data_IF_053966504802
#
_entry.id   IF_053966504802
#
_cell.length_a   1.000
_cell.length_b   1.000
_cell.length_c   1.000
_cell.angle_alpha   90.00
_cell.angle_beta   90.00
_cell.angle_gamma   90.00
#
_symmetry.space_group_name_H-M   'P 1'
#
loop_
_entity.id
_entity.type
_entity.pdbx_description
1 polymer ?
#
# COMPACT_ATOMS: atom_id res chain seq x y z
N UNK A 1 16.07 -24.58 -0.82
CA UNK A 1 14.99 -24.23 0.13
C UNK A 1 13.63 -24.34 -0.20
N UNK A 2 12.74 -24.92 -0.10
CA UNK A 2 11.64 -24.07 -0.60
C UNK A 2 11.21 -23.16 0.29
N UNK A 3 10.01 -22.59 0.07
CA UNK A 3 9.64 -20.90 0.54
C UNK A 3 8.98 -21.76 1.78
N UNK A 4 7.98 -22.54 2.10
CA UNK A 4 7.23 -23.77 2.98
C UNK A 4 8.69 -23.94 3.80
N UNK A 5 9.58 -24.69 3.51
CA UNK A 5 11.15 -25.00 4.76
C UNK A 5 11.22 -23.58 5.26
N UNK A 6 11.37 -22.34 4.40
CA UNK A 6 11.88 -21.29 5.51
C UNK A 6 10.91 -20.84 6.53
N UNK A 7 9.81 -20.81 6.14
CA UNK A 7 8.87 -20.36 7.18
C UNK A 7 8.48 -20.81 8.23
N UNK A 8 8.70 -22.60 8.32
CA UNK A 8 8.92 -23.37 9.37
C UNK A 8 10.02 -23.04 9.92
N UNK A 9 11.28 -22.69 9.01
CA UNK A 9 12.56 -22.02 10.30
C UNK A 9 12.46 -21.04 10.56
N UNK A 10 11.68 -20.05 10.48
CA UNK A 10 11.22 -19.02 11.52
C UNK A 10 10.37 -19.07 12.19
N UNK A 11 9.48 -20.61 12.37
CA UNK A 11 8.49 -20.47 13.28
C UNK A 11 7.14 -19.79 12.64
N UNK A 12 6.93 -19.27 11.07
CA UNK A 12 5.91 -18.86 10.88
C UNK A 12 4.88 -20.10 10.38
N UNK A 13 3.50 -19.87 10.67
CA UNK A 13 2.47 -20.92 10.58
C UNK A 13 1.32 -20.16 9.86
N UNK A 14 0.69 -21.26 9.31
CA UNK A 14 -0.51 -20.68 8.72
C UNK A 14 -1.91 -20.39 9.39
N UNK A 15 -2.53 -19.28 9.96
CA UNK A 15 -3.85 -19.73 10.64
C UNK A 15 -4.85 -19.91 9.07
N UNK A 16 -5.45 -20.50 9.71
CA UNK A 16 -6.71 -21.01 8.79
C UNK A 16 -8.10 -20.87 9.28
N UNK A 17 -8.47 -19.94 10.19
CA UNK A 17 -9.47 -19.02 10.99
C UNK A 17 -9.19 -17.79 11.56
N UNK A 18 -9.87 -16.95 11.59
CA UNK A 18 -10.15 -15.97 12.55
C UNK A 18 -9.88 -16.81 14.17
N UNK A 19 -10.60 -17.65 14.42
CA UNK A 19 -10.99 -17.98 15.90
C UNK A 19 -9.46 -18.61 16.35
N UNK A 20 -8.33 -19.44 15.47
CA UNK A 20 -7.42 -19.74 15.79
C UNK A 20 -6.46 -18.96 15.79
N UNK A 21 -6.71 -17.40 15.00
CA UNK A 21 -5.86 -16.49 15.53
C UNK A 21 -6.09 -16.04 16.91
N UNK A 22 -7.79 -15.69 17.18
CA UNK A 22 -7.66 -15.50 18.39
C UNK A 22 -7.33 -15.76 19.27
N UNK A 23 -7.94 -16.87 19.44
CA UNK A 23 -6.91 -18.66 20.45
C UNK A 23 -5.90 -18.07 20.58
N UNK A 24 -5.27 -18.36 19.70
CA UNK A 24 -3.74 -17.83 19.88
C UNK A 24 -3.18 -16.65 20.55
N UNK A 25 -3.35 -15.61 20.33
CA UNK A 25 -3.57 -14.08 20.34
C UNK A 25 -3.48 -14.54 22.30
N UNK A 26 -5.19 -14.80 22.88
CA UNK A 26 -5.03 -15.22 24.09
C UNK A 26 -4.40 -15.94 24.97
N UNK A 27 -3.37 -16.82 24.10
CA UNK A 27 -2.79 -17.89 24.75
C UNK A 27 -1.03 -17.27 24.52
N UNK A 28 -1.07 -15.81 24.62
CA UNK A 28 0.48 -15.33 24.39
C UNK A 28 0.57 -14.87 26.15
N UNK A 29 1.67 -15.54 26.30
CA UNK A 29 2.36 -15.44 27.92
C UNK A 29 1.81 -13.97 28.64
N UNK A 30 2.46 -12.84 27.74
CA UNK A 30 2.15 -11.60 28.16
C UNK A 30 0.78 -11.55 27.75
N UNK A 31 -0.06 -11.26 28.67
CA UNK A 31 -1.67 -10.70 28.58
C UNK A 31 -1.81 -9.10 28.47
N UNK A 32 -0.73 -8.31 28.17
CA UNK A 32 -0.49 -6.45 27.94
C UNK A 32 -0.39 -6.86 26.31
N UNK A 33 0.68 -8.11 25.86
CA UNK A 33 0.78 -7.69 24.87
C UNK A 33 -0.55 -8.33 23.80
N UNK A 34 -1.33 -8.96 24.35
CA UNK A 34 -2.65 -9.87 23.52
C UNK A 34 -3.49 -8.44 23.35
N UNK A 35 -3.71 -7.56 24.68
CA UNK A 35 -4.45 -6.40 24.73
C UNK A 35 -4.06 -5.34 23.40
N UNK A 36 -2.55 -4.70 23.70
CA UNK A 36 -1.81 -4.16 22.52
C UNK A 36 -2.46 -4.59 20.90
N UNK A 37 -1.84 -5.91 20.84
CA UNK A 37 -2.22 -6.20 19.74
C UNK A 37 -3.39 -5.90 18.93
N UNK A 38 -4.68 -6.56 19.82
CA UNK A 38 -5.74 -6.78 19.59
C UNK A 38 -6.21 -4.87 19.23
N UNK A 39 -5.94 -3.81 19.79
CA UNK A 39 -5.79 -2.26 20.19
C UNK A 39 -5.86 -2.15 18.43
N UNK A 40 -4.15 -2.72 18.43
CA UNK A 40 -4.13 -2.46 17.23
C UNK A 40 -4.33 -2.99 15.67
N UNK A 41 -4.56 -3.89 15.91
CA UNK A 41 -5.68 -4.68 14.56
C UNK A 41 -6.86 -3.75 14.78
N UNK A 42 -7.86 -3.59 15.54
CA UNK A 42 -9.04 -2.99 16.05
C UNK A 42 -8.64 -1.14 15.06
N UNK A 43 -7.43 -0.93 15.48
CA UNK A 43 -7.37 0.73 14.81
C UNK A 43 -7.14 0.22 12.88
N UNK A 44 -6.31 -0.97 13.05
CA UNK A 44 -6.30 -0.73 11.43
C UNK A 44 -7.38 -1.13 10.58
N UNK A 45 -8.31 -2.06 10.97
CA UNK A 45 -9.34 -2.52 10.47
C UNK A 45 -10.38 -1.60 10.44
N UNK A 46 -10.27 -0.04 11.21
CA UNK A 46 -10.91 1.31 10.76
C UNK A 46 -10.44 2.10 10.18
N UNK A 47 -9.04 1.51 9.52
CA UNK A 47 -8.24 2.74 8.45
C UNK A 47 -7.49 3.32 9.41
N UNK A 48 -7.02 3.14 11.02
CA UNK A 48 -6.20 4.12 11.06
C UNK A 48 -5.02 3.31 11.30
N UNK A 49 -3.66 3.36 10.68
CA UNK A 49 -2.29 3.32 10.76
C UNK A 49 -1.66 4.36 11.56
N UNK A 50 -1.29 3.67 12.82
CA UNK A 50 -0.20 4.51 13.62
C UNK A 50 1.14 3.67 13.86
N UNK A 51 2.38 4.14 13.15
CA UNK A 51 3.59 4.15 12.76
C UNK A 51 4.27 2.98 14.49
N UNK A 52 3.78 3.74 15.33
CA UNK A 52 4.48 3.64 16.65
C UNK A 52 3.82 2.10 17.02
N UNK A 53 2.13 1.31 16.41
CA UNK A 53 1.82 0.47 16.88
C UNK A 53 2.67 -0.69 16.11
N UNK A 54 2.82 -0.78 14.72
CA UNK A 54 3.74 -1.22 13.73
C UNK A 54 4.99 -1.90 13.85
N UNK A 55 5.58 -0.42 15.12
CA UNK A 55 6.75 -1.22 15.88
C UNK A 55 7.01 -2.15 16.71
N UNK A 56 5.64 -1.96 17.73
CA UNK A 56 5.33 -3.49 18.43
C UNK A 56 5.20 -4.56 18.28
N UNK A 57 5.28 -5.28 17.09
CA UNK A 57 5.02 -6.28 16.20
C UNK A 57 6.23 -6.99 15.98
N UNK A 58 7.51 -5.79 15.54
CA UNK A 58 8.83 -5.72 15.44
C UNK A 58 9.75 -5.82 16.57
N UNK A 59 9.48 -5.50 17.63
CA UNK A 59 10.67 -5.24 18.74
C UNK A 59 10.65 -6.13 19.47
N UNK A 60 10.15 -7.30 19.58
CA UNK A 60 10.59 -8.93 19.91
C UNK A 60 10.48 -9.76 18.69
N UNK A 61 11.19 -11.17 18.49
CA UNK A 61 11.21 -12.46 17.96
C UNK A 61 9.55 -12.80 17.78
N UNK A 62 9.43 -12.85 19.07
CA UNK A 62 7.81 -13.96 19.58
C UNK A 62 7.14 -12.77 18.95
N UNK A 63 6.74 -11.21 18.76
CA UNK A 63 5.70 -10.70 18.70
C UNK A 63 6.17 -10.53 17.05
N UNK A 64 6.73 -10.42 16.41
CA UNK A 64 7.41 -10.54 14.87
C UNK A 64 7.08 -11.82 14.32
N UNK A 65 6.82 -13.34 15.26
CA UNK A 65 6.65 -14.32 14.26
C UNK A 65 4.68 -14.07 14.54
N UNK A 66 4.46 -13.81 15.79
CA UNK A 66 2.90 -13.56 15.77
C UNK A 66 2.66 -12.82 14.60
N UNK A 67 2.99 -11.63 14.43
CA UNK A 67 2.46 -11.12 13.28
C UNK A 67 2.78 -11.56 11.79
N UNK A 68 3.43 -12.63 11.36
CA UNK A 68 3.83 -12.64 10.52
C UNK A 68 2.87 -13.87 10.26
N UNK A 69 2.60 -14.89 11.48
CA UNK A 69 1.40 -15.95 11.24
C UNK A 69 0.24 -14.98 10.83
N UNK A 70 -0.37 -13.82 11.51
CA UNK A 70 -1.17 -13.27 10.66
C UNK A 70 -1.24 -13.15 9.36
N UNK A 71 0.00 -12.51 8.93
CA UNK A 71 -0.09 -11.93 7.81
C UNK A 71 0.90 -12.94 6.49
N UNK A 72 0.78 -14.47 7.42
CA UNK A 72 0.91 -15.45 6.42
C UNK A 72 0.88 -15.77 4.74
N UNK A 73 -0.42 -15.51 4.52
CA UNK A 73 -0.57 -15.75 3.04
C UNK A 73 0.18 -14.11 2.56
N UNK A 74 -0.07 -12.79 3.18
CA UNK A 74 0.86 -12.48 2.07
C UNK A 74 2.38 -12.50 2.19
N UNK A 75 2.62 -12.86 2.98
CA UNK A 75 4.29 -12.79 3.48
C UNK A 75 4.58 -14.25 2.29
N UNK A 76 3.84 -15.58 2.71
CA UNK A 76 3.67 -16.56 1.52
C UNK A 76 3.99 -16.32 -0.13
N UNK A 77 2.73 -14.80 -0.33
CA UNK A 77 2.57 -14.82 -1.84
C UNK A 77 3.70 -14.04 -2.28
N UNK A 78 4.13 -12.69 -1.66
CA UNK A 78 5.27 -12.36 -1.84
C UNK A 78 6.45 -12.83 -1.62
N UNK A 79 7.17 -13.76 -0.78
CA UNK A 79 8.34 -14.68 -1.17
C UNK A 79 8.02 -15.84 -2.42
N UNK A 80 6.91 -15.88 -3.11
CA UNK A 80 6.53 -17.02 -4.55
C UNK A 80 6.79 -15.67 -5.32
N UNK A 81 6.45 -14.56 -5.11
CA UNK A 81 7.17 -13.63 -6.28
C UNK A 81 8.25 -12.89 -6.20
N UNK A 82 9.04 -12.80 -5.19
CA UNK A 82 10.17 -12.88 -5.36
C UNK A 82 11.42 -14.07 -5.50
N UNK A 83 10.90 -14.84 -5.29
CA UNK A 83 11.11 -16.41 -5.70
C UNK A 83 11.39 -16.33 -7.11
N UNK A 84 10.16 -16.05 -8.26
CA UNK A 84 10.33 -16.28 -9.29
C UNK A 84 11.29 -14.72 -10.29
N UNK A 85 11.24 -14.16 -9.58
CA UNK A 85 12.01 -12.88 -9.58
C UNK A 85 13.26 -13.08 -10.25
N UNK A 86 14.06 -12.72 -11.49
CA UNK A 86 15.41 -12.78 -11.74
C UNK A 86 16.20 -11.74 -11.60
N UNK A 87 16.69 -11.46 -10.01
CA UNK A 87 17.67 -10.24 -9.68
C UNK A 87 18.67 -10.26 -10.53
N UNK A 88 19.40 -8.53 -10.61
CA UNK A 88 20.55 -8.57 -11.63
C UNK A 88 21.86 -8.47 -10.51
N UNK A 89 22.64 -8.56 -11.20
CA UNK A 89 24.17 -8.37 -10.32
C UNK A 89 23.98 -7.66 -9.02
N UNK A 90 24.94 -7.79 -8.42
CA UNK A 90 25.19 -6.80 -7.21
C UNK A 90 24.84 -7.05 -5.96
N UNK A 91 24.72 -6.58 -5.03
CA UNK A 91 24.43 -6.64 -3.72
C UNK A 91 22.53 -6.23 -3.65
N UNK A 92 21.71 -6.68 -2.25
CA UNK A 92 20.22 -6.52 -2.36
C UNK A 92 20.74 -5.61 -0.62
N UNK A 93 19.70 -4.78 -1.14
CA UNK A 93 19.25 -3.36 0.08
C UNK A 93 17.43 -3.67 0.26
N UNK A 94 17.18 -3.73 1.17
CA UNK A 94 16.11 -3.83 2.21
C UNK A 94 15.66 -2.43 2.78
N UNK A 95 14.68 -1.72 2.44
CA UNK A 95 14.14 -0.92 3.43
C UNK A 95 13.08 -0.68 3.75
N UNK A 96 13.21 -0.22 5.23
CA UNK A 96 12.25 -0.27 5.79
C UNK A 96 11.65 -2.19 6.43
N UNK A 97 13.28 -3.03 6.82
CA UNK A 97 13.46 -3.85 7.02
C UNK A 97 12.47 -4.70 7.74
N UNK A 98 11.60 -4.22 8.82
CA UNK A 98 11.30 -4.74 9.80
C UNK A 98 12.18 -5.95 10.62
N UNK A 99 11.40 -7.24 11.19
CA UNK A 99 12.22 -8.35 11.60
C UNK A 99 13.12 -8.59 10.52
N UNK A 100 13.46 -8.47 9.78
CA UNK A 100 14.12 -9.14 8.70
C UNK A 100 14.18 -9.94 7.84
N UNK A 101 12.55 -10.61 7.89
CA UNK A 101 12.19 -11.78 7.17
C UNK A 101 12.44 -12.13 5.93
N UNK A 102 12.13 -11.28 5.28
CA UNK A 102 12.26 -11.22 3.68
C UNK A 102 13.84 -10.89 3.08
N UNK A 103 14.66 -10.28 4.13
CA UNK A 103 16.08 -9.77 4.10
C UNK A 103 16.46 -11.35 4.37
N UNK A 104 16.22 -12.25 5.69
CA UNK A 104 16.60 -13.21 5.67
C UNK A 104 16.43 -14.55 4.34
N UNK A 105 15.09 -14.35 4.22
CA UNK A 105 14.73 -15.30 2.87
C UNK A 105 15.72 -15.02 1.70
N UNK A 106 15.78 -14.13 1.05
CA UNK A 106 17.05 -13.28 -0.06
C UNK A 106 18.41 -13.80 0.70
N UNK A 107 18.66 -13.48 1.51
CA UNK A 107 20.47 -13.70 1.87
C UNK A 107 20.13 -15.70 1.79
N UNK A 108 19.44 -16.33 1.70
CA UNK A 108 19.40 -17.73 2.23
C UNK A 108 19.27 -18.25 0.61
N UNK A 109 18.60 -17.66 -0.16
CA UNK A 109 18.40 -17.39 -1.30
C UNK A 109 19.45 -17.71 -2.47
N UNK A 110 20.02 -16.49 -2.26
CA UNK A 110 21.51 -16.20 -2.87
C UNK A 110 22.50 -15.91 -1.79
N UNK A 111 23.39 -16.89 -1.80
CA UNK A 111 24.35 -16.95 -0.42
C UNK A 111 25.62 -16.33 -1.15
N UNK A 112 25.95 -15.79 -2.03
CA UNK A 112 26.65 -15.03 -3.24
C UNK A 112 26.50 -13.70 -2.76
N UNK A 113 25.80 -13.28 -2.66
CA UNK A 113 24.99 -11.72 -2.54
C UNK A 113 24.73 -11.40 -1.27
N UNK A 114 25.82 -10.08 -0.85
CA UNK A 114 25.51 -9.81 0.51
C UNK A 114 23.83 -8.91 0.70
N UNK A 115 23.53 -9.00 1.44
CA UNK A 115 21.76 -8.57 2.09
C UNK A 115 22.16 -7.32 3.25
N UNK A 116 21.70 -6.29 2.73
CA UNK A 116 21.66 -5.28 3.72
C UNK A 116 19.92 -4.87 3.53
N UNK A 117 19.53 -5.04 5.27
CA UNK A 117 18.46 -4.44 5.55
C UNK A 117 18.79 -3.04 6.85
N UNK A 118 17.37 -2.05 6.29
CA UNK A 118 17.33 -0.87 7.12
C UNK A 118 16.32 -0.30 7.18
N UNK A 119 15.73 -0.41 8.94
CA UNK A 119 15.22 0.17 9.67
C UNK A 119 15.12 1.09 10.39
N UNK A 120 14.40 1.94 10.94
CA UNK A 120 14.22 3.39 11.84
C UNK A 120 14.66 2.81 13.12
N UNK A 121 14.24 1.73 13.63
CA UNK A 121 14.06 1.21 15.30
C UNK A 121 14.99 0.37 15.27
N UNK A 122 15.61 0.74 16.89
CA UNK A 122 16.87 -0.01 17.58
C UNK A 122 16.45 -1.33 17.13
N UNK A 123 15.02 -1.71 18.46
CA UNK A 123 14.73 -2.86 19.23
C UNK A 123 14.03 -3.83 17.60
N UNK A 124 13.59 -2.97 16.43
CA UNK A 124 13.21 -3.72 15.51
C UNK A 124 15.06 -4.53 14.91
N UNK A 125 15.58 -3.85 14.37
CA UNK A 125 16.64 -4.20 13.75
C UNK A 125 17.92 -4.84 14.57
N UNK A 126 17.36 -4.70 16.25
CA UNK A 126 17.79 -5.74 16.84
C UNK A 126 17.14 -7.17 17.07
N UNK A 127 15.97 -7.32 16.68
CA UNK A 127 15.15 -8.51 16.18
C UNK A 127 15.57 -9.01 14.73
N UNK A 128 15.60 -8.23 14.02
CA UNK A 128 16.06 -9.12 12.63
C UNK A 128 17.70 -9.31 13.13
N UNK A 129 18.65 -8.75 13.65
CA UNK A 129 19.90 -9.60 13.52
C UNK A 129 19.79 -10.97 14.78
N UNK A 130 18.89 -11.12 15.43
CA UNK A 130 18.44 -11.62 16.29
C UNK A 130 17.91 -12.94 15.25
N UNK A 131 17.25 -12.97 14.02
CA UNK A 131 16.69 -13.63 12.77
C UNK A 131 17.85 -14.50 12.57
N UNK A 132 18.73 -13.52 12.14
CA UNK A 132 19.64 -14.19 10.80
C UNK A 132 20.64 -14.72 11.91
N UNK A 133 20.87 -14.31 12.78
CA UNK A 133 21.78 -15.41 13.87
C UNK A 133 21.07 -16.76 13.85
N UNK A 134 20.12 -16.67 14.16
CA UNK A 134 19.21 -18.22 14.43
C UNK A 134 19.10 -19.15 13.13
N UNK A 135 19.04 -18.50 12.19
CA UNK A 135 19.23 -19.00 10.88
C UNK A 135 20.28 -19.32 10.26
N UNK A 136 21.59 -18.79 11.10
CA UNK A 136 22.73 -18.80 10.79
C UNK A 136 23.63 -18.30 9.50
N UNK A 137 22.86 -17.20 9.02
CA UNK A 137 23.54 -16.23 7.95
C UNK A 137 24.58 -15.22 8.35
N UNK A 138 25.64 -15.58 7.80
CA UNK A 138 25.85 -14.73 7.21
C UNK A 138 26.85 -13.41 6.35
N UNK A 139 25.46 -13.55 5.20
CA UNK A 139 25.71 -12.99 3.94
C UNK A 139 24.60 -12.04 4.78
N UNK A 140 24.32 -11.48 5.25
CA UNK A 140 23.10 -10.51 5.98
C UNK A 140 23.44 -9.61 6.66
N UNK A 141 23.24 -8.22 7.19
CA UNK A 141 23.89 -7.06 7.72
C UNK A 141 22.01 -6.32 7.89
N UNK A 142 22.15 -5.83 8.69
CA UNK A 142 21.09 -4.76 9.51
C UNK A 142 21.66 -3.97 10.15
N UNK A 143 20.83 -2.77 9.87
CA UNK A 143 21.54 -0.79 9.86
C UNK A 143 20.33 -0.48 11.08
N UNK A 144 20.74 0.35 11.60
CA UNK A 144 19.43 1.19 12.12
C UNK A 144 19.55 2.38 11.20
N UNK A 145 19.05 3.38 10.93
CA UNK A 145 19.10 4.40 9.87
C UNK A 145 17.90 4.79 9.23
N UNK A 146 18.16 5.63 9.23
CA UNK A 146 16.53 6.86 8.48
C UNK A 146 16.81 7.08 7.38
N UNK A 147 15.61 6.91 6.15
CA UNK A 147 15.82 6.49 5.04
C UNK A 147 15.93 7.85 4.30
N UNK A 148 15.53 8.99 4.89
CA UNK A 148 15.69 10.52 4.54
C UNK A 148 16.85 10.71 4.99
N UNK A 149 17.05 11.04 3.70
CA UNK A 149 19.00 11.90 3.30
C UNK A 149 19.87 10.62 3.46
N UNK A 150 19.70 9.28 3.89
CA UNK A 150 20.40 7.97 4.02
C UNK A 150 21.54 8.11 2.26
N UNK A 151 22.60 8.33 3.42
CA UNK A 151 23.84 7.73 2.51
C UNK A 151 24.73 6.74 2.77
N UNK A 152 24.60 5.91 1.92
CA UNK A 152 25.24 4.81 1.82
C UNK A 152 26.42 4.87 0.86
N UNK A 153 27.98 4.34 0.83
CA UNK A 153 28.95 4.80 0.27
C UNK A 153 28.89 3.07 -0.81
N UNK A 154 27.46 2.69 -1.33
CA UNK A 154 27.78 1.92 -2.28
C UNK A 154 26.25 1.55 -3.10
N UNK A 155 26.55 1.56 -4.31
CA UNK A 155 24.96 1.08 -4.88
C UNK A 155 24.79 -0.05 -4.92
N UNK A 156 23.38 -1.02 -5.08
CA UNK A 156 22.86 -2.35 -5.13
C UNK A 156 22.11 -2.50 -6.28
N UNK A 157 22.38 -3.49 -6.68
CA UNK A 157 21.85 -4.16 -8.24
C UNK A 157 20.21 -4.73 -7.72
N UNK A 158 19.88 -4.38 -6.41
CA UNK A 158 18.21 -4.71 -6.11
C UNK A 158 17.91 -4.31 -5.05
N UNK A 159 17.12 -3.15 -4.85
CA UNK A 159 16.68 -2.52 -3.74
C UNK A 159 15.12 -2.91 -3.51
N UNK A 160 14.81 -3.08 -2.30
CA UNK A 160 13.63 -3.68 -2.20
C UNK A 160 12.38 -2.91 -1.23
N UNK A 161 11.53 -2.54 -1.34
CA UNK A 161 10.68 -1.83 -0.22
C UNK A 161 8.98 -2.81 0.02
N UNK A 162 8.63 -2.90 1.14
CA UNK A 162 7.55 -3.59 1.13
C UNK A 162 7.00 -2.91 2.50
N UNK A 163 5.56 -2.32 1.80
CA UNK A 163 4.33 -1.72 3.18
C UNK A 163 5.08 -0.53 4.11
N UNK A 164 6.49 0.28 3.27
CA UNK A 164 6.95 1.38 3.57
C UNK A 164 6.73 2.71 3.45
N UNK A 165 6.08 2.84 2.21
CA UNK A 165 5.74 4.40 1.79
C UNK A 165 4.65 5.11 2.24
N UNK A 166 3.47 4.09 3.07
CA UNK A 166 2.43 4.65 3.55
C UNK A 166 3.04 5.25 5.52
N UNK A 167 3.62 4.17 5.90
CA UNK A 167 4.32 4.35 6.89
C UNK A 167 5.57 5.89 7.36
N UNK A 168 6.31 6.28 5.85
CA UNK A 168 7.11 7.45 5.48
C UNK A 168 6.03 8.27 5.33
N UNK A 169 5.06 8.39 5.17
CA UNK A 169 4.30 9.16 4.75
C UNK A 169 3.29 9.99 6.36
N UNK A 170 3.08 9.14 7.07
CA UNK A 170 2.10 9.17 7.99
C UNK A 170 2.72 11.22 8.96
N UNK A 171 3.03 12.06 8.10
CA UNK A 171 3.31 13.10 8.95
C UNK A 171 1.81 14.11 8.32
N UNK A 172 1.15 13.32 7.14
CA UNK A 172 0.21 13.87 6.76
C UNK A 172 -1.00 12.74 6.71
N UNK A 173 -1.48 12.65 8.24
CA UNK A 173 -2.62 12.09 8.62
C UNK A 173 -3.81 12.64 8.07
N UNK A 174 -4.22 12.95 6.69
CA UNK A 174 -5.30 13.19 6.54
C UNK A 174 -5.60 11.63 5.94
N UNK A 175 -6.78 11.29 5.77
CA UNK A 175 -7.37 10.20 5.10
C UNK A 175 -7.88 10.50 3.81
N UNK A 176 -6.49 10.86 3.26
CA UNK A 176 -6.81 11.86 1.79
C UNK A 176 -5.97 10.68 0.41
N UNK A 177 -5.18 9.61 1.35
CA UNK A 177 -4.22 9.25 0.31
C UNK A 177 -5.43 7.52 -0.51
N UNK A 178 -6.94 7.74 0.25
CA UNK A 178 -7.69 6.91 -0.22
C UNK A 178 -8.70 7.34 -1.18
N UNK A 179 -8.67 8.86 -1.15
CA UNK A 179 -9.84 9.21 -2.44
C UNK A 179 -9.21 10.02 -3.53
N UNK A 180 -9.34 9.31 -4.31
CA UNK A 180 -9.07 9.91 -5.64
C UNK A 180 -10.02 9.69 -7.09
N UNK A 181 -10.80 10.70 -7.54
CA UNK A 181 -11.43 11.13 -8.80
C UNK A 181 -10.18 10.08 -9.86
N UNK A 182 -11.19 9.34 -10.54
CA UNK A 182 -9.92 9.11 -11.58
C UNK A 182 -9.29 10.57 -12.17
N UNK A 183 -10.25 11.95 -12.62
CA UNK A 183 -9.90 12.98 -12.97
C UNK A 183 -8.51 13.07 -11.92
N UNK A 184 -8.20 13.14 -11.27
CA UNK A 184 -6.99 13.70 -10.18
C UNK A 184 -6.26 12.49 -10.98
N UNK A 185 -5.82 11.30 -11.66
CA UNK A 185 -4.55 10.55 -12.14
C UNK A 185 -3.87 11.11 -12.82
N UNK A 186 -3.87 12.33 -13.41
CA UNK A 186 -2.97 12.91 -14.75
C UNK A 186 -1.90 14.30 -13.27
N UNK A 187 -2.78 14.62 -12.55
CA UNK A 187 -2.24 15.41 -11.49
C UNK A 187 -1.36 14.28 -10.48
N UNK A 188 -2.01 13.16 -9.95
CA UNK A 188 -1.19 12.26 -9.29
C UNK A 188 -0.04 11.72 -9.79
N UNK A 189 -0.11 11.76 -11.06
CA UNK A 189 1.21 11.19 -11.66
C UNK A 189 2.53 12.30 -11.94
N UNK A 190 2.21 13.37 -11.76
CA UNK A 190 3.14 14.58 -11.77
C UNK A 190 3.26 14.91 -9.71
N UNK A 191 3.38 13.92 -8.92
CA UNK A 191 3.70 14.14 -7.53
C UNK A 191 5.08 14.36 -7.18
N UNK A 192 5.14 14.68 -6.15
CA UNK A 192 6.86 15.30 -6.06
C UNK A 192 7.64 14.48 -5.17
N UNK A 193 8.63 14.65 -5.64
CA UNK A 193 9.77 13.27 -5.11
C UNK A 193 9.85 13.34 -3.54
N UNK A 194 9.60 11.96 -3.09
CA UNK A 194 9.79 11.17 -1.81
C UNK A 194 10.93 11.25 -1.29
N UNK A 195 11.34 10.95 0.06
CA UNK A 195 12.78 10.48 0.96
C UNK A 195 12.63 9.53 0.13
N UNK A 196 11.92 8.24 0.12
CA UNK A 196 11.99 7.13 -0.47
C UNK A 196 12.36 6.87 -2.13
N UNK A 197 11.71 7.52 -2.33
CA UNK A 197 11.81 7.78 -4.13
C UNK A 197 13.27 8.08 -4.30
N UNK A 198 13.52 9.04 -3.81
CA UNK A 198 15.15 9.70 -3.79
C UNK A 198 16.15 8.38 -3.46
N UNK A 199 15.99 8.05 -1.97
CA UNK A 199 16.62 7.25 -1.53
C UNK A 199 17.36 5.78 -2.67
N UNK A 200 15.85 5.46 -3.33
CA UNK A 200 16.32 4.52 -4.35
C UNK A 200 16.91 4.97 -5.26
N UNK A 201 16.78 5.98 -6.18
CA UNK A 201 17.15 6.76 -7.42
C UNK A 201 18.80 6.46 -6.83
N UNK A 202 19.42 6.86 -5.70
CA UNK A 202 20.81 7.38 -5.29
C UNK A 202 21.19 5.97 -4.81
N UNK A 203 20.93 5.09 -4.94
CA UNK A 203 21.79 3.65 -4.54
C UNK A 203 21.58 2.62 -5.31
N UNK A 204 20.22 2.95 -6.14
CA UNK A 204 19.96 1.74 -7.47
C UNK A 204 21.50 1.87 -8.21
N UNK A 205 22.02 0.94 -8.61
CA UNK A 205 22.75 0.76 -9.78
C UNK A 205 21.95 1.17 -10.95
N UNK A 206 22.78 1.63 -12.05
CA UNK A 206 22.31 1.74 -13.55
C UNK A 206 21.13 0.78 -14.13
N UNK A 207 22.06 -1.05 -14.00
CA UNK A 207 21.23 -1.61 -14.27
C UNK A 207 20.11 -2.51 -13.13
N UNK A 208 20.33 -1.97 -12.15
CA UNK A 208 19.63 -2.00 -11.03
C UNK A 208 18.39 -2.29 -11.08
N UNK A 209 17.47 -3.24 -10.17
CA UNK A 209 16.01 -3.42 -10.29
C UNK A 209 15.34 -2.83 -8.98
N UNK A 210 14.01 -2.08 -8.79
CA UNK A 210 13.78 -1.20 -7.66
C UNK A 210 12.65 -2.83 -7.56
N UNK A 211 11.84 -3.33 -6.82
CA UNK A 211 11.29 -3.91 -6.10
C UNK A 211 10.34 -3.47 -5.31
N UNK A 212 8.98 -3.17 -5.32
CA UNK A 212 8.29 -2.04 -4.45
C UNK A 212 6.88 -3.22 -3.88
N UNK A 213 6.61 -3.23 -3.00
CA UNK A 213 5.21 -3.90 -2.90
C UNK A 213 4.58 -2.89 -1.80
N UNK A 214 4.10 -1.58 -2.45
CA UNK A 214 3.04 -0.94 -1.41
C UNK A 214 1.90 -0.88 -1.18
N UNK A 215 0.89 -0.22 0.35
CA UNK A 215 -0.22 -0.41 0.02
C UNK A 215 -0.34 0.78 -0.22
N UNK A 216 -1.04 0.66 -1.71
CA UNK A 216 -2.07 1.74 -2.75
C UNK A 216 -3.33 0.70 -2.95
N UNK A 217 -4.13 1.19 -2.03
CA UNK A 217 -5.68 0.34 -2.59
C UNK A 217 -6.40 0.90 -3.11
N UNK A 218 -5.90 2.22 -4.17
CA UNK A 218 -6.72 2.77 -5.39
C UNK A 218 -5.85 2.97 -6.68
N UNK A 219 -6.02 3.22 -7.61
CA UNK A 219 -5.20 3.70 -8.98
C UNK A 219 -4.41 4.95 -8.93
N UNK A 220 -5.17 6.09 -8.09
CA UNK A 220 -4.15 7.12 -7.87
C UNK A 220 -3.24 6.99 -6.40
N UNK A 221 -3.13 6.20 -6.40
CA UNK A 221 -2.10 6.21 -5.01
C UNK A 221 -1.33 5.30 -5.57
N UNK A 222 -1.80 4.68 -6.94
CA UNK A 222 -0.68 3.59 -7.21
C UNK A 222 0.12 5.11 -8.24
N UNK A 223 -0.77 5.60 -8.68
CA UNK A 223 -0.23 6.75 -9.59
C UNK A 223 0.20 7.75 -9.00
N UNK A 224 0.34 8.16 -7.66
CA UNK A 224 1.35 8.73 -6.53
C UNK A 224 2.63 8.43 -6.63
N UNK A 225 2.49 6.92 -6.17
CA UNK A 225 3.75 5.85 -6.37
C UNK A 225 4.60 6.49 -7.04
N UNK A 226 4.12 6.28 -8.27
CA UNK A 226 4.66 5.92 -9.98
C UNK A 226 5.46 7.42 -10.17
N UNK A 227 4.33 8.56 -9.72
CA UNK A 227 4.71 9.60 -9.94
C UNK A 227 6.22 10.28 -9.17
N UNK A 228 5.96 9.98 -7.88
CA UNK A 228 6.99 9.88 -7.46
C UNK A 228 8.44 9.43 -7.67
N UNK A 229 8.48 8.22 -8.04
CA UNK A 229 9.36 7.39 -8.79
C UNK A 229 9.98 7.72 -9.78
N UNK A 230 9.18 8.29 -11.18
CA UNK A 230 9.25 8.80 -12.18
C UNK A 230 10.16 10.30 -12.03
N UNK A 231 9.35 11.21 -10.93
CA UNK A 231 10.90 12.49 -10.56
C UNK A 231 11.89 12.29 -10.10
N UNK A 232 12.32 11.34 -10.18
CA UNK A 232 13.65 10.27 -9.78
C UNK A 232 14.42 9.80 -10.92
N UNK A 233 13.75 9.91 -12.05
CA UNK A 233 14.17 8.74 -13.13
C UNK A 233 13.81 7.39 -12.90
N UNK A 234 13.19 6.73 -12.02
CA UNK A 234 12.86 5.38 -11.88
C UNK A 234 11.80 5.25 -12.54
N UNK A 235 10.97 4.38 -12.95
CA UNK A 235 10.41 4.35 -13.91
C UNK A 235 9.52 2.53 -14.09
N UNK A 236 8.29 2.00 -13.55
CA UNK A 236 7.69 0.44 -13.30
C UNK A 236 8.11 0.39 -14.73
N UNK A 237 7.82 -1.11 -15.34
CA UNK A 237 7.93 -1.79 -15.91
C UNK A 237 6.41 -2.49 -15.68
N UNK A 238 5.02 -1.77 -16.46
CA UNK A 238 3.80 -2.22 -16.53
C UNK A 238 3.66 -4.04 -16.77
N UNK A 239 4.76 -4.40 -17.73
CA UNK A 239 4.58 -5.46 -18.54
C UNK A 239 5.08 -6.62 -17.38
N UNK A 240 5.76 -6.32 -16.46
CA UNK A 240 6.36 -7.20 -15.17
C UNK A 240 6.08 -7.08 -13.79
N UNK A 241 5.20 -5.47 -13.97
CA UNK A 241 4.96 -5.44 -12.87
C UNK A 241 3.17 -5.93 -13.08
N UNK A 242 2.67 -6.22 -11.11
CA UNK A 242 1.17 -7.37 -11.34
C UNK A 242 0.90 -6.64 -10.06
N UNK A 243 -0.76 -6.48 -9.56
CA UNK A 243 -1.39 -6.36 -9.11
C UNK A 243 -1.81 -7.99 -8.03
N UNK A 244 -0.76 -7.96 -7.09
CA UNK A 244 -1.32 -8.88 -5.75
C UNK A 244 -2.09 -9.25 -5.60
N UNK A 245 -3.10 -10.22 -5.01
CA UNK A 245 -4.05 -10.66 -3.80
C UNK A 245 -3.93 -11.59 -2.89
N UNK A 246 -4.11 -10.85 -1.80
CA UNK A 246 -3.78 -11.71 -0.62
C UNK A 246 -5.33 -11.98 0.43
N UNK A 247 -5.42 -12.86 0.67
CA UNK A 247 -6.72 -13.17 1.49
C UNK A 247 -5.96 -13.15 3.43
N UNK A 248 -6.11 -12.10 3.72
CA UNK A 248 -5.98 -11.95 5.25
C UNK A 248 -6.66 -12.50 6.14
N UNK A 249 -6.80 -13.33 7.34
CA UNK A 249 -7.37 -13.86 8.13
C UNK A 249 -8.55 -12.98 8.36
N UNK A 250 -8.01 -11.59 8.97
CA UNK A 250 -8.81 -10.95 9.40
C UNK A 250 -8.89 -9.65 8.52
N UNK A 251 -8.64 -9.64 7.51
CA UNK A 251 -8.59 -8.20 6.81
C UNK A 251 -9.31 -8.52 5.14
N UNK A 252 -9.56 -10.14 4.98
CA UNK A 252 -10.00 -9.99 3.91
C UNK A 252 -9.27 -10.22 2.59
N UNK A 253 -10.00 -10.30 1.65
CA UNK A 253 -8.98 -10.24 0.18
C UNK A 253 -8.46 -8.79 0.17
N UNK A 254 -7.54 -8.43 0.12
CA UNK A 254 -6.56 -6.71 -0.13
C UNK A 254 -6.14 -7.18 -1.47
N UNK A 255 -5.87 -6.26 -2.34
CA UNK A 255 -4.68 -6.07 -3.68
C UNK A 255 -3.86 -5.02 -3.35
N UNK A 256 -3.11 -5.07 -3.69
CA UNK A 256 -1.47 -4.39 -3.78
C UNK A 256 -0.44 -4.61 -5.33
N UNK A 257 -0.26 -3.44 -5.66
CA UNK A 257 0.67 -3.87 -6.90
C UNK A 257 2.44 -3.61 -6.75
N UNK A 258 2.81 -5.06 -6.91
CA UNK A 258 3.83 -5.50 -7.21
C UNK A 258 4.73 -4.39 -8.30
N UNK A 259 5.52 -3.58 -8.01
CA UNK A 259 6.20 -2.70 -9.58
C UNK A 259 7.33 -3.36 -9.51
N UNK A 260 7.92 -3.85 -10.62
CA UNK A 260 9.56 -3.86 -10.50
C UNK A 260 10.05 -2.51 -11.39
N UNK A 261 10.72 -1.67 -11.01
CA UNK A 261 11.28 -0.36 -11.80
C UNK A 261 12.78 -0.27 -12.11
N UNK A 262 13.36 0.43 -12.90
CA UNK A 262 14.03 0.62 -13.24
C UNK A 262 15.10 2.11 -13.55
N UNK A 263 15.89 2.37 -13.59
CA UNK A 263 16.57 3.44 -14.07
C UNK A 263 15.40 3.67 -15.79
N UNK A 264 14.87 4.28 -15.93
CA UNK A 264 14.17 5.08 -17.20
C UNK A 264 13.80 6.43 -17.38
N UNK A 265 13.62 6.59 -18.44
CA UNK A 265 13.44 7.89 -18.69
C UNK A 265 12.05 7.72 -19.54
N UNK A 266 11.22 6.42 -19.54
CA UNK A 266 9.88 6.60 -20.35
C UNK A 266 9.35 6.93 -19.07
N UNK A 267 8.33 7.76 -19.62
CA UNK A 267 7.39 8.12 -18.39
C UNK A 267 5.99 7.26 -18.64
N UNK A 268 5.06 7.10 -17.69
CA UNK A 268 4.28 5.86 -17.42
C UNK A 268 2.68 7.42 -17.71
N UNK A 269 1.74 7.30 -18.70
CA UNK A 269 0.84 7.70 -18.71
C UNK A 269 -0.38 7.06 -17.95
N UNK A 270 -1.30 8.10 -17.35
CA UNK A 270 -2.40 8.17 -16.54
C UNK A 270 -3.17 6.51 -17.43
N UNK A 271 -3.55 6.82 -18.65
CA UNK A 271 -3.80 5.66 -19.40
C UNK A 271 -3.13 4.65 -19.48
N UNK A 272 -2.04 4.60 -19.87
CA UNK A 272 -1.48 2.92 -19.56
C UNK A 272 -1.63 2.04 -18.23
N UNK A 273 -1.49 3.36 -17.38
CA UNK A 273 -1.59 2.83 -15.52
C UNK A 273 -3.08 2.27 -15.48
N UNK A 274 -3.78 2.65 -15.96
CA UNK A 274 -5.79 2.58 -15.63
C UNK A 274 -5.63 0.97 -16.75
N UNK A 275 -4.95 0.87 -18.16
CA UNK A 275 -5.32 0.02 -18.87
C UNK A 275 -4.49 -1.08 -18.18
N UNK A 276 -3.13 -0.92 -17.16
CA UNK A 276 -2.41 -2.03 -16.77
C UNK A 276 -3.57 -2.43 -15.84
N UNK A 277 -4.14 -1.52 -14.82
CA UNK A 277 -4.81 -2.00 -13.33
C UNK A 277 -5.83 -2.75 -13.58
N UNK A 278 -6.38 -2.56 -14.60
CA UNK A 278 -7.63 -3.31 -15.38
C UNK A 278 -7.02 -4.35 -15.98
N UNK A 279 -6.30 -4.48 -16.62
CA UNK A 279 -5.47 -6.49 -17.28
C UNK A 279 -5.39 -6.85 -16.25
N UNK A 280 -4.39 -6.86 -14.92
CA UNK A 280 -4.57 -7.66 -14.06
C UNK A 280 -5.42 -8.34 -13.21
N UNK A 281 -6.69 -7.89 -13.37
CA UNK A 281 -7.67 -8.41 -12.65
C UNK A 281 -8.40 -9.64 -13.80
N UNK A 282 -7.99 -10.87 -13.36
CA UNK A 282 -8.90 -12.31 -13.54
C UNK A 282 -10.13 -11.69 -13.56
N UNK A 283 -10.55 -10.46 -12.40
CA UNK A 283 -12.17 -10.29 -12.21
C UNK A 283 -12.80 -9.24 -12.74
N UNK A 284 -12.50 -8.93 -13.99
CA UNK A 284 -12.89 -8.24 -15.12
C UNK A 284 -14.17 -7.39 -14.99
N UNK A 285 -14.51 -7.57 -14.19
CA UNK A 285 -16.35 -7.18 -13.54
C UNK A 285 -16.79 -6.82 -12.20
N UNK A 286 -15.33 -5.72 -11.53
CA UNK A 286 -16.11 -5.22 -10.23
C UNK A 286 -16.75 -4.06 -10.96
N UNK A 287 -17.51 -3.68 -9.91
CA UNK A 287 -18.58 -2.55 -10.63
C UNK A 287 -17.87 -1.30 -10.80
N UNK A 288 -17.01 -1.48 -9.39
CA UNK A 288 -16.22 -0.58 -9.15
C UNK A 288 -14.79 -0.12 -10.51
N UNK A 289 -13.99 -0.90 -10.80
CA UNK A 289 -13.15 -0.69 -12.37
C UNK A 289 -13.92 -0.50 -13.44
N UNK A 290 -15.48 -0.66 -13.36
CA UNK A 290 -16.33 -0.27 -14.60
C UNK A 290 -16.72 1.28 -14.65
N UNK A 291 -16.94 1.69 -13.13
CA UNK A 291 -17.27 3.07 -12.59
C UNK A 291 -15.54 4.06 -13.47
N UNK A 292 -14.41 3.65 -12.95
CA UNK A 292 -13.22 3.85 -13.30
C UNK A 292 -13.35 4.53 -14.18
N UNK A 293 -13.02 3.23 -15.62
CA UNK A 293 -12.90 3.37 -16.83
C UNK A 293 -13.79 4.26 -17.46
N UNK A 294 -15.41 4.33 -17.02
CA UNK A 294 -15.66 5.03 -17.40
C UNK A 294 -15.96 6.81 -17.18
N UNK A 295 -15.30 6.87 -15.75
CA UNK A 295 -14.92 8.42 -15.69
C UNK A 295 -13.24 8.79 -16.37
N UNK A 296 -12.85 7.54 -16.43
CA UNK A 296 -11.28 7.79 -17.40
C UNK A 296 -11.67 8.14 -19.17
N UNK A 297 -12.58 7.69 -19.56
CA UNK A 297 -12.48 7.38 -20.77
C UNK A 297 -12.97 8.85 -21.45
N UNK A 298 -13.52 9.65 -20.43
CA UNK A 298 -14.16 10.94 -20.88
C UNK A 298 -13.06 11.62 -20.09
N UNK A 299 -12.36 12.36 -20.95
CA UNK A 299 -10.58 12.98 -20.74
C UNK A 299 -10.75 14.83 -19.97
N UNK A 300 -11.92 14.82 -20.17
CA UNK A 300 -12.18 16.43 -19.50
C UNK A 300 -13.32 16.49 -18.64
N UNK A 301 -13.47 15.80 -17.82
CA UNK A 301 -14.22 15.93 -16.12
C UNK A 301 -13.40 17.00 -15.36
N UNK A 302 -14.33 18.11 -14.90
CA UNK A 302 -14.14 19.04 -14.17
C UNK A 302 -15.08 18.77 -12.66
N UNK A 303 -14.07 18.79 -11.67
CA UNK A 303 -14.90 18.69 -10.45
C UNK A 303 -15.33 20.09 -10.20
N UNK A 304 -16.75 20.13 -9.92
CA UNK A 304 -17.61 21.32 -9.66
C UNK A 304 -18.23 21.41 -8.36
N UNK A 305 -17.95 20.49 -7.35
CA UNK A 305 -17.94 20.32 -6.02
C UNK A 305 -17.87 18.99 -5.73
N UNK A 306 -17.11 18.87 -4.41
CA UNK A 306 -16.69 17.98 -3.77
C UNK A 306 -16.79 18.25 -2.32
N UNK A 307 -17.36 17.09 -1.90
CA UNK A 307 -17.62 17.43 -0.43
C UNK A 307 -17.33 15.71 0.74
N UNK A 308 -16.50 15.64 1.55
CA UNK A 308 -15.92 14.84 2.33
C UNK A 308 -16.63 14.76 3.83
N UNK A 309 -17.24 13.62 3.97
CA UNK A 309 -18.10 12.75 5.46
C UNK A 309 -16.66 12.00 6.32
N UNK A 310 -16.93 12.29 7.42
CA UNK A 310 -16.01 11.11 8.32
C UNK A 310 -17.96 10.80 8.73
N UNK A 311 -17.39 9.65 9.12
CA UNK A 311 -18.77 8.28 9.19
C UNK A 311 -18.18 7.36 9.96
N UNK A 312 -19.11 7.16 11.17
CA UNK A 312 -18.63 5.78 12.14
C UNK A 312 -20.18 4.50 12.42
N UNK A 313 -19.67 3.85 11.51
CA UNK A 313 -20.57 2.54 11.52
C UNK A 313 -19.95 0.93 12.78
N UNK A 314 -20.86 0.17 12.84
CA UNK A 314 -20.23 -1.13 12.96
C UNK A 314 -19.16 -1.63 13.02
N UNK A 315 -18.29 -1.28 11.50
CA UNK A 315 -17.51 -1.62 11.02
C UNK A 315 -16.01 -0.48 11.61
N UNK A 316 -16.41 0.71 12.12
CA UNK A 316 -15.56 1.50 12.68
C UNK A 316 -15.59 2.59 12.01
N UNK A 317 -14.53 4.02 12.03
CA UNK A 317 -14.49 5.04 11.42
C UNK A 317 -13.74 4.66 9.67
N UNK A 318 -15.10 5.76 8.95
CA UNK A 318 -14.78 5.91 7.73
C UNK A 318 -15.07 6.81 7.25
N UNK A 319 -14.44 7.43 5.89
CA UNK A 319 -14.57 8.52 5.34
C UNK A 319 -15.37 8.67 3.89
N UNK A 320 -16.16 9.40 3.59
CA UNK A 320 -16.84 9.21 2.11
C UNK A 320 -16.83 10.34 1.71
N UNK A 321 -16.12 10.55 0.24
CA UNK A 321 -16.37 12.12 -0.66
C UNK A 321 -17.33 11.98 -1.40
N UNK A 322 -17.98 12.57 -1.57
CA UNK A 322 -19.14 12.82 -2.66
C UNK A 322 -18.67 13.91 -3.70
N UNK A 323 -18.22 13.59 -4.83
CA UNK A 323 -18.02 14.61 -6.54
C UNK A 323 -18.90 14.99 -7.06
N UNK A 324 -19.36 15.96 -7.67
CA UNK A 324 -20.09 16.33 -8.78
C UNK A 324 -19.13 16.23 -9.84
N UNK A 325 -19.19 15.87 -10.69
CA UNK A 325 -18.29 16.13 -12.04
C UNK A 325 -19.12 16.35 -13.16
N UNK A 326 -18.45 17.29 -13.65
CA UNK A 326 -18.92 17.51 -15.02
C UNK A 326 -17.95 17.74 -16.24
N UNK A 327 -18.74 17.27 -17.65
CA UNK A 327 -17.54 17.23 -18.84
C UNK A 327 -18.67 18.27 -20.17
N UNK A 328 -17.83 18.29 -20.65
CA UNK A 328 -18.57 18.69 -22.37
C UNK A 328 -20.14 18.13 -22.79
N UNK A 329 -20.17 16.75 -22.42
CA UNK A 329 -20.85 16.15 -22.82
C UNK A 329 -21.89 15.25 -21.47
N UNK A 330 -21.79 15.52 -20.56
CA UNK A 330 -22.49 14.67 -19.64
C UNK A 330 -22.04 15.09 -18.04
N UNK A 331 -22.97 15.03 -17.13
CA UNK A 331 -22.61 15.44 -15.63
C UNK A 331 -22.55 14.32 -14.82
N UNK A 332 -22.38 13.50 -13.80
CA UNK A 332 -22.30 12.60 -12.71
C UNK A 332 -22.41 13.32 -11.22
N UNK A 333 -23.11 12.65 -10.50
CA UNK A 333 -22.47 12.55 -9.36
C UNK A 333 -21.91 11.24 -9.03
N UNK A 334 -20.92 11.38 -8.50
CA UNK A 334 -19.90 9.80 -7.66
C UNK A 334 -19.31 10.11 -6.64
N UNK A 335 -19.75 8.88 -5.92
CA UNK A 335 -18.99 8.64 -4.52
C UNK A 335 -17.75 7.61 -4.23
N UNK A 336 -16.72 7.92 -3.43
CA UNK A 336 -15.57 7.19 -3.43
C UNK A 336 -15.32 7.17 -1.46
N UNK A 337 -15.06 6.17 -0.82
CA UNK A 337 -14.99 6.20 0.33
C UNK A 337 -13.26 4.78 0.32
N UNK A 338 -12.85 5.64 1.78
CA UNK A 338 -11.44 5.11 2.16
C UNK A 338 -11.46 3.51 2.49
N UNK A 339 -12.72 2.81 2.26
CA UNK A 339 -12.93 1.47 2.39
C UNK A 339 -12.96 0.81 0.72
N UNK A 340 -12.69 1.80 -0.75
CA UNK A 340 -12.61 0.71 -1.37
C UNK A 340 -14.12 1.14 -2.01
N UNK A 341 -15.14 1.37 -1.69
CA UNK A 341 -16.08 1.41 -2.51
C UNK A 341 -16.73 2.99 -3.18
N UNK A 342 -16.97 2.78 -4.86
CA UNK A 342 -17.08 3.70 -5.63
C UNK A 342 -18.43 3.67 -6.36
N UNK A 343 -18.75 4.60 -6.47
CA UNK A 343 -20.66 4.53 -7.23
C UNK A 343 -20.88 5.97 -8.12
N UNK A 344 -21.43 5.03 -8.90
CA UNK A 344 -21.86 6.55 -10.15
C UNK A 344 -23.14 6.59 -9.37
N UNK A 345 -23.98 7.65 -8.76
CA UNK A 345 -25.24 7.83 -7.81
C UNK A 345 -26.20 8.48 -9.07
N UNK A 346 -25.50 9.95 -9.48
CA UNK A 346 -26.64 10.36 -10.28
C UNK A 346 -25.80 10.65 -11.78
N UNK A 347 -26.39 10.51 -13.15
CA UNK A 347 -25.81 11.14 -14.37
C UNK A 347 -27.00 11.34 -15.11
N UNK A 348 -26.48 12.52 -16.05
CA UNK A 348 -27.05 13.06 -17.06
C UNK A 348 -26.81 13.66 -17.95
N UNK A 349 -27.12 13.75 -18.96
CA UNK A 349 -26.81 14.27 -20.60
C UNK A 349 -26.56 15.48 -20.63
N UNK A 350 -26.08 16.66 -21.15
CA UNK A 350 -26.04 18.04 -21.57
C UNK A 350 -27.07 18.56 -21.29
N UNK A 351 -26.90 19.63 -20.90
CA UNK A 351 -28.02 20.66 -19.91
C UNK A 351 -28.61 20.20 -18.62
N UNK A 352 -28.33 19.05 -18.01
CA UNK A 352 -28.52 18.26 -16.59
C UNK A 352 -27.85 19.45 -15.77
N UNK A 353 -27.45 19.75 -15.71
CA UNK A 353 -25.99 20.29 -14.87
C UNK A 353 -27.12 21.06 -13.42
N UNK A 354 -27.69 21.82 -13.48
CA UNK A 354 -28.53 22.30 -12.28
C UNK A 354 -29.76 21.24 -12.16
N UNK A 355 -30.02 20.25 -12.71
CA UNK A 355 -30.81 18.71 -12.00
C UNK A 355 -29.87 18.05 -11.05
N UNK A 356 -28.56 17.97 -11.75
CA UNK A 356 -27.29 17.12 -11.04
C UNK A 356 -27.09 17.90 -9.76
N UNK A 357 -26.80 19.26 -9.90
CA UNK A 357 -26.57 20.14 -8.38
C UNK A 357 -27.63 19.97 -7.41
N UNK A 358 -29.10 20.33 -7.96
CA UNK A 358 -29.72 19.77 -7.25
C UNK A 358 -30.20 18.20 -6.18
N UNK A 359 -29.81 17.44 -7.46
CA UNK A 359 -29.62 15.97 -6.82
C UNK A 359 -28.40 15.96 -5.67
N UNK A 360 -27.22 16.83 -6.05
CA UNK A 360 -26.11 16.42 -5.36
C UNK A 360 -26.47 17.23 -3.94
N UNK A 361 -27.38 18.23 -3.84
CA UNK A 361 -27.27 19.26 -2.62
C UNK A 361 -28.42 17.86 -1.89
N UNK A 362 -29.39 17.55 -2.49
CA UNK A 362 -30.03 16.94 -1.78
C UNK A 362 -29.52 15.47 -1.01
N UNK A 363 -28.74 14.95 -2.09
CA UNK A 363 -27.92 14.08 -1.23
C UNK A 363 -26.57 14.51 0.06
N UNK A 364 -26.60 15.34 -0.45
CA UNK A 364 -25.41 16.23 0.83
C UNK A 364 -26.41 16.59 1.65
N UNK A 365 -27.59 16.74 1.86
CA UNK A 365 -28.64 16.96 3.08
C UNK A 365 -29.11 15.64 4.04
N UNK A 366 -29.79 14.81 2.59
CA UNK A 366 -29.74 12.95 3.27
C UNK A 366 -28.10 12.68 4.37
N UNK A 367 -27.32 12.70 3.65
CA UNK A 367 -26.18 12.56 3.96
C UNK A 367 -25.49 13.23 5.71
N UNK A 368 -25.98 14.31 5.29
CA UNK A 368 -25.43 15.50 6.90
C UNK A 368 -26.84 15.04 7.74
N UNK A 369 -27.91 14.35 7.85
CA UNK A 369 -28.60 14.15 8.59
C UNK A 369 -28.23 12.59 9.35
N UNK A 370 -27.56 12.20 8.62
CA UNK A 370 -27.51 10.16 9.06
C UNK A 370 -26.89 10.23 10.16
N UNK A 371 -27.15 9.69 10.99
CA UNK A 371 -26.46 8.99 12.38
C UNK A 371 -25.32 8.68 12.78
N UNK A 372 -24.98 8.47 11.55
CA UNK A 372 -23.38 7.82 11.55
C UNK A 372 -22.42 8.76 10.87
N UNK A 373 -23.03 9.87 10.83
CA UNK A 373 -22.12 10.84 9.81
C UNK A 373 -21.53 12.03 11.23
N UNK A 374 -20.15 12.05 11.22
CA UNK A 374 -19.68 12.75 12.93
C UNK A 374 -19.37 14.13 12.09
N UNK A 375 -18.25 14.32 11.26
CA UNK A 375 -17.88 15.74 10.56
C UNK A 375 -18.40 15.64 8.71
N UNK A 376 -18.20 16.85 8.37
CA UNK A 376 -18.87 17.38 6.94
C UNK A 376 -18.25 18.07 7.02
N UNK A 377 -17.14 18.21 5.59
CA UNK A 377 -15.99 19.27 5.29
C UNK A 377 -16.48 19.14 3.32
N UNK A 378 -16.39 20.57 3.36
CA UNK A 378 -16.65 21.00 1.85
C UNK A 378 -14.89 21.20 1.35
N UNK A 379 -14.45 20.13 0.08
CA UNK A 379 -13.39 20.69 -0.16
C UNK A 379 -13.89 21.84 -1.37
N UNK A 380 -13.34 23.12 -0.92
CA UNK A 380 -12.72 24.14 -1.89
C UNK A 380 -12.03 24.51 -2.92
N UNK A 381 -10.77 23.41 -2.79
CA UNK A 381 -9.74 23.13 -4.37
C UNK A 381 -9.23 22.03 -4.33
N UNK A 382 -9.39 21.84 -5.64
CA UNK A 382 -8.92 20.17 -6.10
C UNK A 382 -7.80 20.96 -7.48
#
# INVERSE_FOLDING_TARGET
>A
MSITEFLNSVDIAHFDSPEEFWERLHGLPNKNTAVIARTIFEERQSGRVNPVHSAFFFESLENSQFFHNVVSPYLDTLLKELDAIQLPPGDILELGCGAGVVACFLAQKYPEKKVVGIDLLPDVVATAKKLAQLLGLSNVEFHQKEIAGLQLQKTFGCILSVALREEMSSGRQGSFGYFSAIAELPHALTAVTSPLSQCVAQHLTTDGLYVSLERCHDVASIASWVGEMQSEGISPSLEHSKMLTFTGVLTGAEKMPLLLSTHSEASIDAESLLQWRMSGSNEMQSDELAVESRIYSQRAWRVVKATEFDIRDELGDAAVRVYLLECDREGLVYFTTNRGAREIIFETSFGGAQILLNKFEHLLGELTYNPSVVDVRSITSL
#
